data_IF_401889507516
#
_entry.id   IF_401889507516
#
_cell.length_a   1.000
_cell.length_b   1.000
_cell.length_c   1.000
_cell.angle_alpha   90.00
_cell.angle_beta   90.00
_cell.angle_gamma   90.00
#
_symmetry.space_group_name_H-M   'P 1'
#
loop_
_entity.id
_entity.type
_entity.pdbx_description
1 polymer ?
#
# COMPACT_ATOMS: atom_id res chain seq x y z
N UNK A 1 -46.77 5.82 -12.03
CA UNK A 1 -47.63 4.98 -12.51
C UNK A 1 -47.22 4.38 -13.55
N UNK A 2 -46.12 3.04 -13.14
CA UNK A 2 -45.71 1.72 -14.25
C UNK A 2 -45.45 0.87 -13.13
N UNK A 3 -46.53 -0.21 -12.70
CA UNK A 3 -46.07 -1.64 -12.31
C UNK A 3 -45.79 -1.96 -13.43
N UNK A 4 -44.76 -2.87 -14.04
CA UNK A 4 -44.59 -3.92 -14.44
C UNK A 4 -43.88 -5.38 -13.74
N UNK A 5 -44.63 -6.05 -13.03
CA UNK A 5 -44.26 -7.67 -12.82
C UNK A 5 -42.97 -8.06 -12.99
N UNK A 6 -42.86 -8.42 -11.13
CA UNK A 6 -43.63 -10.13 -10.27
C UNK A 6 -43.60 -11.00 -10.95
N UNK A 7 -42.62 -11.64 -11.48
CA UNK A 7 -42.86 -13.35 -11.21
C UNK A 7 -41.60 -13.37 -10.84
N UNK A 8 -41.66 -13.89 -9.26
CA UNK A 8 -42.13 -15.48 -8.93
C UNK A 8 -40.49 -16.58 -9.24
N UNK A 9 -39.86 -16.35 -8.17
CA UNK A 9 -39.73 -17.79 -7.12
C UNK A 9 -38.71 -19.19 -8.62
N UNK A 10 -37.78 -18.92 -8.57
CA UNK A 10 -37.15 -20.44 -8.19
C UNK A 10 -35.73 -20.33 -7.25
N UNK A 11 -35.83 -20.82 -6.44
CA UNK A 11 -34.46 -21.11 -5.49
C UNK A 11 -34.18 -22.66 -5.57
N UNK A 12 -32.79 -22.51 -5.39
CA UNK A 12 -32.03 -23.77 -4.89
C UNK A 12 -30.94 -23.42 -4.58
N UNK A 13 -31.47 -23.78 -3.06
CA UNK A 13 -30.24 -24.54 -2.38
C UNK A 13 -30.34 -25.46 -2.01
N UNK A 14 -29.83 -26.46 -0.84
CA UNK A 14 -28.59 -26.99 -1.72
C UNK A 14 -28.94 -28.96 -1.44
N UNK A 15 -28.18 -29.75 -1.54
CA UNK A 15 -28.30 -30.66 -0.42
C UNK A 15 -26.45 -30.55 0.03
N UNK A 16 -26.81 -30.95 1.62
CA UNK A 16 -25.73 -31.45 2.69
C UNK A 16 -25.32 -32.83 2.87
N UNK A 17 -24.09 -33.27 3.41
CA UNK A 17 -23.79 -34.37 3.49
C UNK A 17 -22.55 -34.94 2.10
N UNK A 18 -21.57 -34.91 2.39
CA UNK A 18 -20.64 -34.81 3.52
C UNK A 18 -19.85 -36.19 3.59
N UNK A 19 -18.51 -36.31 3.09
CA UNK A 19 -17.39 -37.46 3.34
C UNK A 19 -16.33 -36.72 3.51
N UNK A 20 -15.73 -37.18 5.22
CA UNK A 20 -13.85 -37.45 5.67
C UNK A 20 -14.01 -38.54 5.74
N UNK A 21 -12.97 -39.62 6.43
CA UNK A 21 -11.49 -38.98 5.59
C UNK A 21 -10.93 -40.35 5.76
N UNK A 22 -9.13 -40.57 5.08
CA UNK A 22 -8.34 -41.11 5.46
C UNK A 22 -7.61 -42.44 5.11
N UNK A 23 -6.74 -43.27 4.77
CA UNK A 23 -5.24 -42.91 6.05
C UNK A 23 -4.07 -43.62 5.18
N UNK A 24 -2.94 -42.24 5.17
CA UNK A 24 -1.66 -42.47 5.55
C UNK A 24 -0.74 -43.25 4.10
N UNK A 25 0.79 -43.36 4.19
CA UNK A 25 1.50 -43.28 5.90
C UNK A 25 2.82 -42.43 5.80
N UNK A 26 3.31 -42.66 6.95
CA UNK A 26 3.98 -41.79 7.86
C UNK A 26 5.69 -41.72 6.84
N UNK A 27 6.47 -40.32 7.07
CA UNK A 27 7.81 -39.84 7.71
C UNK A 27 8.61 -40.65 6.65
N UNK A 28 9.46 -39.76 6.18
CA UNK A 28 10.82 -39.81 6.53
C UNK A 28 12.12 -38.41 6.14
N UNK A 29 12.34 -37.54 6.94
CA UNK A 29 13.59 -36.64 6.57
C UNK A 29 14.33 -37.21 6.85
N UNK A 30 15.96 -36.79 5.78
CA UNK A 30 17.20 -36.40 5.96
C UNK A 30 17.58 -35.26 5.76
N UNK A 31 19.07 -34.79 5.82
CA UNK A 31 19.23 -32.85 6.09
C UNK A 31 19.70 -32.40 4.51
N UNK A 32 19.56 -31.34 4.84
CA UNK A 32 20.22 -30.15 3.83
C UNK A 32 21.62 -30.02 2.96
N UNK A 33 21.70 -29.85 1.83
CA UNK A 33 22.76 -29.36 1.50
C UNK A 33 22.93 -28.03 0.81
N UNK A 34 23.74 -27.31 1.54
CA UNK A 34 24.64 -25.93 1.44
C UNK A 34 25.09 -25.66 -0.09
N UNK A 35 25.00 -24.72 -0.24
CA UNK A 35 25.76 -23.54 -1.51
C UNK A 35 25.37 -23.63 -3.24
N UNK A 36 25.33 -22.34 -3.63
CA UNK A 36 25.90 -22.11 -4.85
C UNK A 36 24.35 -22.34 -5.34
N UNK A 37 24.71 -21.08 -6.44
CA UNK A 37 25.25 -19.87 -7.27
C UNK A 37 24.73 -18.78 -7.24
N UNK A 38 25.27 -17.51 -7.15
CA UNK A 38 25.08 -16.54 -7.96
C UNK A 38 25.95 -16.18 -8.41
N UNK A 39 26.39 -15.73 -9.98
CA UNK A 39 28.02 -15.09 -9.93
C UNK A 39 27.51 -13.78 -10.45
N UNK A 40 28.28 -12.51 -10.46
CA UNK A 40 28.89 -11.10 -10.98
C UNK A 40 29.51 -10.56 -10.16
N UNK A 41 30.79 -11.26 -10.60
CA UNK A 41 32.19 -9.92 -10.29
C UNK A 41 31.78 -8.62 -10.91
N UNK A 42 32.19 -7.76 -10.41
CA UNK A 42 32.88 -6.21 -10.56
C UNK A 42 33.13 -5.35 -9.38
N UNK A 43 33.76 -5.72 -8.49
CA UNK A 43 34.62 -4.22 -7.77
C UNK A 43 35.51 -3.95 -8.59
N UNK A 44 35.62 -2.90 -9.14
CA UNK A 44 36.58 -1.91 -9.38
C UNK A 44 36.34 -1.12 -8.03
N UNK A 45 37.57 -1.55 -7.43
CA UNK A 45 38.31 -0.56 -6.42
C UNK A 45 39.54 0.23 -7.14
N UNK A 46 39.35 1.31 -7.19
CA UNK A 46 40.22 1.87 -7.52
C UNK A 46 41.46 2.32 -6.30
N UNK A 47 42.40 1.70 -6.19
CA UNK A 47 43.59 2.03 -5.36
C UNK A 47 44.12 2.68 -5.88
N UNK A 48 44.62 4.23 -6.30
CA UNK A 48 45.72 4.43 -6.14
C UNK A 48 46.19 4.88 -5.27
N UNK A 49 47.66 4.11 -5.43
CA UNK A 49 48.71 4.35 -4.74
C UNK A 49 49.85 5.68 -5.14
N UNK A 50 50.31 6.00 -3.98
CA UNK A 50 51.23 7.15 -4.97
C UNK A 50 53.05 6.95 -4.68
N UNK A 51 53.00 7.56 -6.32
CA UNK A 51 54.63 7.88 -6.38
C UNK A 51 54.40 8.15 -8.08
N UNK A 52 54.76 9.58 -8.06
CA UNK A 52 56.14 10.02 -9.03
C UNK A 52 55.46 11.42 -8.69
N UNK A 53 56.50 11.81 -8.48
CA UNK A 53 56.73 13.83 -8.44
C UNK A 53 58.01 13.61 -9.04
N UNK A 54 57.53 15.03 -9.19
CA UNK A 54 58.79 16.01 -10.21
C UNK A 54 58.45 16.41 -11.81
N UNK A 55 57.50 17.61 -11.80
CA UNK A 55 58.37 18.93 -12.29
C UNK A 55 57.10 19.53 -13.23
N UNK A 56 56.73 20.47 -12.75
CA UNK A 56 56.80 21.94 -13.19
C UNK A 56 56.19 22.36 -14.37
N UNK A 57 55.50 22.92 -14.44
CA UNK A 57 55.55 24.45 -14.11
C UNK A 57 53.97 25.32 -14.08
N UNK A 58 53.75 26.56 -13.41
CA UNK A 58 52.74 27.61 -13.40
C UNK A 58 50.89 27.01 -13.44
N UNK A 59 50.19 27.17 -12.74
CA UNK A 59 49.31 28.58 -12.82
C UNK A 59 47.91 27.40 -11.81
N UNK A 60 47.84 28.70 -10.59
CA UNK A 60 46.58 28.93 -9.65
C UNK A 60 45.23 28.38 -9.80
N UNK A 61 44.95 27.57 -8.42
CA UNK A 61 43.95 27.36 -8.13
C UNK A 61 42.71 28.13 -8.30
N UNK A 62 41.04 27.58 -8.09
CA UNK A 62 40.81 26.31 -7.86
C UNK A 62 39.37 25.60 -7.80
N UNK A 63 39.38 24.40 -7.22
CA UNK A 63 38.33 23.22 -7.61
C UNK A 63 36.93 24.15 -7.55
N UNK A 64 36.20 23.78 -8.66
CA UNK A 64 34.89 23.72 -8.90
C UNK A 64 34.16 22.27 -8.60
N UNK A 65 33.97 22.21 -7.19
CA UNK A 65 33.09 20.84 -6.87
C UNK A 65 31.61 21.75 -7.06
N UNK A 66 31.17 21.14 -8.03
CA UNK A 66 29.69 21.40 -8.32
C UNK A 66 28.79 20.39 -6.99
N UNK A 67 28.48 20.96 -5.77
CA UNK A 67 27.90 20.59 -4.97
C UNK A 67 26.85 20.61 -5.70
N UNK A 68 25.43 19.90 -6.33
CA UNK A 68 25.06 19.74 -7.17
C UNK A 68 23.48 19.76 -6.13
N UNK A 69 22.90 21.03 -5.82
CA UNK A 69 21.99 22.03 -4.67
C UNK A 69 20.89 21.40 -5.72
N UNK A 70 20.34 20.44 -4.95
CA UNK A 70 19.23 19.47 -5.32
C UNK A 70 17.85 20.98 -5.15
N UNK A 71 17.21 21.25 -6.37
CA UNK A 71 16.19 22.49 -6.34
C UNK A 71 14.84 22.45 -5.25
N UNK A 72 14.51 22.51 -4.26
CA UNK A 72 13.42 22.41 -3.64
C UNK A 72 11.93 22.22 -4.00
N UNK A 73 11.86 21.93 -5.38
CA UNK A 73 11.07 20.86 -5.67
C UNK A 73 11.24 19.48 -6.21
N UNK A 74 12.12 18.82 -5.85
CA UNK A 74 12.69 17.78 -5.60
C UNK A 74 13.02 17.00 -4.79
N UNK A 75 11.46 17.57 -3.81
CA UNK A 75 11.81 17.25 -2.16
C UNK A 75 10.43 16.19 -2.78
N UNK A 76 10.40 14.59 -3.25
CA UNK A 76 9.75 13.20 -3.44
C UNK A 76 8.68 13.87 -2.13
N UNK A 77 7.84 14.28 -2.60
CA UNK A 77 6.24 14.10 -1.54
C UNK A 77 7.00 12.76 -0.58
N UNK A 78 7.32 13.66 0.54
CA UNK A 78 7.70 12.24 1.82
C UNK A 78 5.95 12.12 2.70
N UNK A 79 5.40 10.83 2.15
CA UNK A 79 4.43 11.01 3.34
C UNK A 79 5.11 11.42 4.69
N UNK A 80 3.97 11.77 5.15
CA UNK A 80 4.04 12.47 7.04
C UNK A 80 3.21 11.10 7.77
N UNK A 81 2.52 10.17 7.12
CA UNK A 81 2.49 9.31 7.68
C UNK A 81 3.34 8.14 7.29
N UNK A 82 3.07 6.54 8.21
CA UNK A 82 3.37 5.80 7.76
C UNK A 82 2.88 4.50 8.39
N UNK A 83 2.06 4.54 9.68
CA UNK A 83 1.54 2.84 9.67
C UNK A 83 3.13 2.64 10.59
N UNK A 84 2.36 0.92 11.26
CA UNK A 84 0.69 0.28 10.85
C UNK A 84 0.23 0.94 12.22
N UNK A 85 -1.27 1.60 11.97
CA UNK A 85 -1.65 2.01 12.93
C UNK A 85 -2.52 0.43 12.83
N UNK A 86 -3.14 -0.04 13.95
CA UNK A 86 -3.26 -1.18 14.20
C UNK A 86 -5.09 -1.11 15.31
N UNK A 87 -6.00 -1.43 15.30
CA UNK A 87 -7.41 -1.76 15.85
C UNK A 87 -7.61 -0.33 15.42
N UNK A 88 -7.73 -0.45 13.95
CA UNK A 88 -8.26 0.80 13.14
C UNK A 88 -9.52 1.01 13.12
N UNK A 89 -10.87 1.22 13.14
CA UNK A 89 -11.99 1.69 12.55
C UNK A 89 -12.11 1.95 10.96
N UNK A 90 -12.74 0.67 10.47
CA UNK A 90 -13.29 0.79 8.73
C UNK A 90 -14.93 0.60 8.67
N UNK A 91 -15.38 1.54 7.49
CA UNK A 91 -16.54 1.41 7.55
C UNK A 91 -16.75 2.29 5.68
N UNK A 92 -18.38 1.82 5.06
CA UNK A 92 -18.04 2.17 4.13
C UNK A 92 -18.82 3.59 3.88
N UNK A 93 -17.88 4.28 2.57
CA UNK A 93 -18.64 5.22 1.85
C UNK A 93 -19.08 5.36 0.49
N UNK A 94 -19.92 6.11 0.03
CA UNK A 94 -19.84 6.18 -1.17
C UNK A 94 -19.31 7.36 -2.00
N UNK A 95 -18.59 6.99 -2.61
CA UNK A 95 -17.63 7.39 -3.65
C UNK A 95 -17.83 8.47 -4.72
N UNK A 96 -17.28 10.04 -4.71
CA UNK A 96 -17.25 10.37 -5.71
C UNK A 96 -15.76 11.41 -6.08
N UNK A 97 -16.36 13.21 -6.23
CA UNK A 97 -15.25 13.95 -6.56
C UNK A 97 -14.76 13.98 -4.88
N UNK A 98 -13.44 13.52 -4.77
CA UNK A 98 -12.66 13.27 -3.57
C UNK A 98 -12.29 14.46 -3.40
N UNK A 99 -12.04 15.17 -1.56
CA UNK A 99 -10.69 15.62 -1.58
C UNK A 99 -9.50 16.04 -1.98
N UNK A 100 -8.63 14.67 -2.87
CA UNK A 100 -7.59 14.72 -3.56
C UNK A 100 -7.93 15.09 -4.95
N UNK A 101 -9.30 15.81 -5.57
CA UNK A 101 -9.14 16.37 -6.61
C UNK A 101 -9.52 15.51 -7.51
N UNK A 102 -9.66 14.13 -7.65
CA UNK A 102 -9.94 13.07 -8.69
C UNK A 102 -11.77 12.67 -7.95
N UNK A 103 -11.81 12.19 -9.27
CA UNK A 103 -13.36 11.17 -9.32
C UNK A 103 -13.20 9.76 -9.09
N UNK A 104 -13.93 9.04 -8.38
CA UNK A 104 -13.97 8.09 -7.65
C UNK A 104 -15.27 6.86 -7.94
N UNK A 105 -15.32 6.17 -8.19
CA UNK A 105 -16.48 4.96 -8.38
C UNK A 105 -16.40 3.81 -7.24
N UNK A 106 -17.48 3.10 -6.99
CA UNK A 106 -17.76 2.26 -5.96
C UNK A 106 -17.29 1.10 -5.92
N UNK A 107 -16.73 0.58 -7.27
CA UNK A 107 -15.59 -0.43 -7.32
C UNK A 107 -13.73 -0.62 -7.49
N UNK A 108 -13.64 1.35 -7.20
CA UNK A 108 -12.10 1.55 -7.11
C UNK A 108 -11.60 1.08 -5.69
N UNK A 109 -10.46 1.03 -5.89
CA UNK A 109 -9.79 0.75 -4.44
C UNK A 109 -8.80 1.82 -3.85
N UNK A 110 -10.01 3.19 -3.26
CA UNK A 110 -9.63 4.26 -2.57
C UNK A 110 -10.28 4.29 -1.14
N UNK A 111 -9.75 5.30 -0.58
CA UNK A 111 -9.89 4.94 1.00
C UNK A 111 -10.11 6.99 1.14
N UNK A 112 -10.98 7.04 2.24
CA UNK A 112 -10.68 8.59 2.78
C UNK A 112 -9.83 8.07 3.81
N UNK A 113 -9.06 9.38 4.69
CA UNK A 113 -8.27 9.36 5.80
C UNK A 113 -8.84 10.17 6.86
N UNK A 114 -8.66 9.87 8.00
CA UNK A 114 -9.34 11.18 8.94
C UNK A 114 -8.38 12.46 8.67
N UNK A 115 -9.09 13.25 8.89
CA UNK A 115 -8.59 14.76 8.74
C UNK A 115 -7.08 15.53 9.64
N UNK A 116 -7.04 14.60 10.72
CA UNK A 116 -5.35 14.73 11.02
C UNK A 116 -4.65 14.00 10.28
N UNK A 117 -4.50 12.65 9.70
CA UNK A 117 -3.90 12.30 9.00
C UNK A 117 -4.00 12.96 7.08
N UNK A 118 -5.05 13.49 6.60
CA UNK A 118 -5.32 13.86 5.71
C UNK A 118 -4.14 15.36 5.42
N UNK A 119 -4.16 15.69 6.24
CA UNK A 119 -3.37 17.22 6.77
C UNK A 119 -3.72 18.08 6.05
N UNK A 120 -3.06 19.45 6.17
CA UNK A 120 -3.77 20.60 5.56
C UNK A 120 -3.24 20.67 3.74
N UNK A 121 -3.73 21.39 3.65
CA UNK A 121 -3.62 22.26 1.93
C UNK A 121 -4.49 20.76 0.82
N UNK A 122 -3.89 21.36 -0.52
CA UNK A 122 -4.71 20.78 -1.86
C UNK A 122 -4.09 20.71 -3.01
N UNK A 123 -3.51 19.52 -3.55
CA UNK A 123 -4.28 18.31 -2.42
C UNK A 123 -3.51 17.85 -1.10
N UNK A 124 -3.93 17.14 -0.33
CA UNK A 124 -3.42 16.97 0.94
C UNK A 124 -2.30 16.33 1.17
N UNK A 125 -0.94 16.46 2.13
CA UNK A 125 0.29 16.03 1.91
C UNK A 125 -0.35 14.57 1.52
N UNK A 126 -0.91 13.92 1.98
CA UNK A 126 -1.08 12.44 1.98
C UNK A 126 -2.29 11.73 0.90
N UNK A 127 -2.56 12.68 -0.21
CA UNK A 127 -3.45 12.19 -1.40
C UNK A 127 -2.13 11.36 -1.99
N UNK A 128 -2.84 10.43 -2.34
CA UNK A 128 -2.49 9.18 -4.07
C UNK A 128 -1.35 8.01 -3.58
N UNK A 129 -0.79 8.66 -1.76
CA UNK A 129 -0.11 7.23 -1.46
C UNK A 129 -1.19 6.23 -1.41
N UNK A 130 -0.24 4.95 -1.35
CA UNK A 130 -1.02 3.51 -1.97
C UNK A 130 -0.40 2.66 -0.42
N UNK A 131 -1.67 2.16 0.53
CA UNK A 131 -1.53 1.79 1.28
C UNK A 131 -2.02 0.48 1.43
N UNK A 132 -1.53 -0.30 2.18
CA UNK A 132 -1.67 -1.95 2.12
C UNK A 132 -2.72 -2.13 3.89
N UNK A 133 -4.04 -2.62 3.88
CA UNK A 133 -5.16 -2.73 4.28
C UNK A 133 -5.02 -4.17 4.44
N UNK A 134 -4.83 -4.23 6.04
CA UNK A 134 -5.34 -6.20 6.36
C UNK A 134 -6.43 -5.93 7.08
N UNK A 135 -7.86 -6.96 7.27
CA UNK A 135 -8.38 -7.55 7.98
C UNK A 135 -8.31 -8.97 8.45
N UNK A 136 -7.86 -9.79 9.68
CA UNK A 136 -7.76 -11.22 9.87
C UNK A 136 -6.30 -11.00 8.79
N UNK A 137 -6.95 -12.32 8.49
CA UNK A 137 -5.57 -13.18 7.40
C UNK A 137 -5.81 -12.75 6.20
N UNK A 138 -6.71 -11.67 5.45
CA UNK A 138 -6.93 -10.76 4.37
C UNK A 138 -5.88 -9.75 4.02
N UNK A 139 -5.75 -9.26 2.93
CA UNK A 139 -4.70 -7.78 2.74
C UNK A 139 -5.55 -7.47 1.32
N UNK A 140 -5.88 -6.40 1.23
CA UNK A 140 -5.54 -5.65 0.04
C UNK A 140 -4.98 -3.89 -0.12
N UNK A 141 -4.65 -3.47 -1.02
CA UNK A 141 -3.85 -2.63 -1.59
C UNK A 141 -4.87 -0.99 -2.21
N UNK A 142 -5.22 -0.10 -1.42
CA UNK A 142 -5.67 0.92 -1.82
C UNK A 142 -4.91 2.09 -1.84
N UNK A 143 -5.15 2.81 -2.33
CA UNK A 143 -5.07 4.65 -2.49
C UNK A 143 -5.60 5.35 -1.90
N UNK A 144 -5.10 6.43 -0.95
CA UNK A 144 -6.02 7.58 -0.63
C UNK A 144 -5.92 8.38 -0.92
N UNK A 145 -7.48 8.74 -1.46
CA UNK A 145 -8.22 9.48 -2.50
C UNK A 145 -9.10 10.66 -1.78
N UNK A 146 -9.60 10.58 -0.43
CA UNK A 146 -10.60 11.32 -0.03
C UNK A 146 -10.04 11.66 1.77
N UNK A 147 -10.85 13.01 2.55
CA UNK A 147 -11.18 13.12 3.68
C UNK A 147 -12.34 12.83 4.22
N UNK A 148 -12.05 12.47 5.54
CA UNK A 148 -13.40 11.93 6.31
C UNK A 148 -13.06 12.67 7.36
N UNK A 149 -13.72 14.12 7.53
CA UNK A 149 -13.74 14.66 8.71
C UNK A 149 -14.32 13.97 10.08
N UNK A 150 -14.90 13.35 9.99
CA UNK A 150 -16.24 12.34 11.01
C UNK A 150 -15.36 11.69 11.44
N UNK A 151 -14.26 10.73 10.80
CA UNK A 151 -13.79 9.77 11.11
C UNK A 151 -13.13 9.95 12.47
N UNK A 152 -13.04 8.55 13.18
CA UNK A 152 -11.85 7.94 14.63
C UNK A 152 -10.44 8.54 14.25
N UNK A 153 -9.59 8.71 14.62
CA UNK A 153 -8.32 8.97 14.32
C UNK A 153 -7.73 6.95 14.32
N UNK A 154 -6.77 7.51 12.85
CA UNK A 154 -6.20 6.35 11.94
C UNK A 154 -7.81 5.33 11.83
N UNK A 155 -9.04 5.63 11.42
CA UNK A 155 -9.76 5.11 10.66
C UNK A 155 -10.01 5.35 9.47
N UNK A 156 -10.49 4.64 8.48
CA UNK A 156 -10.65 4.60 7.67
C UNK A 156 -12.00 4.74 6.51
N UNK A 157 -12.09 5.28 5.50
CA UNK A 157 -13.60 4.69 4.92
C UNK A 157 -13.08 4.32 3.58
N UNK A 158 -13.68 3.07 3.61
CA UNK A 158 -13.50 2.46 2.21
C UNK A 158 -14.62 1.92 1.25
N UNK A 159 -14.70 2.43 0.20
CA UNK A 159 -15.27 2.11 -1.07
C UNK A 159 -16.12 1.00 -1.05
N UNK A 160 -17.18 0.83 -1.81
CA UNK A 160 -18.18 -1.04 -1.49
C UNK A 160 -17.16 -1.57 -2.13
N UNK A 161 -16.46 -1.71 -2.75
CA UNK A 161 -16.03 -2.56 -4.31
C UNK A 161 -14.78 -3.19 -3.19
N UNK A 162 -13.84 -1.94 -2.40
CA UNK A 162 -13.17 -2.24 -1.37
C UNK A 162 -13.63 -3.08 -0.25
N UNK A 163 -14.65 -2.67 0.66
CA UNK A 163 -14.89 -3.42 1.69
C UNK A 163 -15.11 -4.78 1.23
N UNK A 164 -15.86 -5.45 0.39
CA UNK A 164 -16.62 -6.40 -0.19
C UNK A 164 -15.69 -7.43 -0.26
N UNK A 165 -13.95 -7.01 -0.36
CA UNK A 165 -12.81 -8.18 -0.35
C UNK A 165 -12.79 -8.38 1.43
N UNK A 166 -13.09 -7.76 1.90
CA UNK A 166 -13.10 -8.43 3.77
C UNK A 166 -14.40 -8.95 4.17
N UNK A 167 -15.27 -8.31 3.77
CA UNK A 167 -16.80 -8.83 4.76
C UNK A 167 -17.83 -7.92 3.44
N UNK A 168 -19.31 -8.57 3.75
CA UNK A 168 -20.31 -8.30 2.89
C UNK A 168 -20.62 -6.65 3.94
N UNK A 169 -20.84 -5.52 3.08
CA UNK A 169 -21.61 -4.36 3.16
C UNK A 169 -22.32 -4.32 4.69
N UNK A 170 -23.17 -5.41 5.04
CA UNK A 170 -24.28 -5.05 6.07
C UNK A 170 -23.15 -5.68 7.23
N UNK A 171 -22.35 -5.60 7.47
CA UNK A 171 -21.44 -5.96 8.42
C UNK A 171 -21.57 -4.24 8.72
N UNK A 172 -21.10 -3.55 7.91
CA UNK A 172 -21.17 -2.02 8.14
C UNK A 172 -19.71 -1.74 8.83
N UNK A 173 -18.93 -2.08 9.61
CA UNK A 173 -17.56 -1.44 10.21
C UNK A 173 -16.83 -2.75 10.36
N UNK A 174 -15.61 -2.61 10.15
CA UNK A 174 -14.33 -4.09 10.36
C UNK A 174 -13.82 -3.45 11.41
N UNK A 175 -12.57 -3.70 12.06
CA UNK A 175 -10.84 -3.73 12.61
C UNK A 175 -10.13 -4.24 12.17
N UNK A 176 -9.61 -3.16 12.45
CA UNK A 176 -7.93 -4.24 11.40
C UNK A 176 -6.51 -3.27 11.08
N UNK A 177 -5.63 -3.54 10.50
CA UNK A 177 -4.60 -2.73 10.79
C UNK A 177 -4.09 -2.19 8.82
N UNK A 178 -3.31 -1.14 9.21
CA UNK A 178 -3.02 -0.58 7.84
C UNK A 178 -1.63 0.09 7.57
N UNK A 179 -0.78 0.18 6.92
CA UNK A 179 0.32 0.91 6.34
C UNK A 179 0.30 1.54 4.96
N UNK A 180 1.15 2.51 4.85
CA UNK A 180 2.04 2.41 3.77
C UNK A 180 2.86 2.36 3.19
N UNK A 181 2.68 2.08 2.02
CA UNK A 181 3.73 0.91 0.97
C UNK A 181 5.49 1.45 0.98
#
# INVERSE_FOLDING_TARGET
>A
MNQYKRDAFQQCMPPTVGCQPSPGPAANLPPVPILYCYRSESLLRGTVSPENLRKSVLGRAPHNVEVARRTPTDISRRATISGPYTDAQFTVYDPGLGACGITNVPSDFVVALDSDQYGSGYPGPNCFLSITIQVGNTTAIAQITEECPSCPLYGLQLTPGLFEVFAALEVGVLYGTWWVN
#
